data_IF_399821795808
#
_entry.id   IF_399821795808
#
_cell.length_a   1.000
_cell.length_b   1.000
_cell.length_c   1.000
_cell.angle_alpha   90.00
_cell.angle_beta   90.00
_cell.angle_gamma   90.00
#
_symmetry.space_group_name_H-M   'P 1'
#
loop_
_entity.id
_entity.type
_entity.pdbx_description
1 polymer ?
#
# COMPACT_ATOMS: atom_id res chain seq x y z
N UNK A 1 8.81 -28.47 25.43
CA UNK A 1 10.17 -27.55 25.30
C UNK A 1 11.49 -28.63 25.41
N UNK A 2 12.28 -28.19 24.32
CA UNK A 2 12.93 -29.13 23.98
C UNK A 2 13.95 -28.84 22.72
N UNK A 3 14.79 -28.07 22.35
CA UNK A 3 15.35 -27.66 20.91
C UNK A 3 16.72 -29.05 21.11
N UNK A 4 16.97 -28.75 19.97
CA UNK A 4 18.32 -29.59 19.08
C UNK A 4 18.34 -29.93 18.34
N UNK A 5 18.46 -29.80 17.00
CA UNK A 5 20.28 -29.65 16.53
C UNK A 5 20.79 -30.27 15.83
N UNK A 6 20.93 -30.89 14.53
CA UNK A 6 22.27 -31.71 13.81
C UNK A 6 22.57 -31.49 12.80
N UNK A 7 23.92 -31.02 12.57
CA UNK A 7 24.32 -30.38 11.42
C UNK A 7 25.64 -30.91 10.23
N UNK A 8 25.42 -30.30 9.36
CA UNK A 8 26.37 -30.70 8.35
C UNK A 8 27.60 -30.01 8.55
N UNK A 9 28.86 -31.03 8.25
CA UNK A 9 30.39 -31.05 8.27
C UNK A 9 30.57 -31.11 7.47
N UNK A 10 31.85 -29.97 6.37
CA UNK A 10 32.75 -30.56 5.34
C UNK A 10 33.32 -28.77 5.52
N UNK A 11 34.44 -28.87 5.46
CA UNK A 11 35.88 -29.10 5.74
C UNK A 11 37.10 -28.03 5.38
N UNK A 12 38.15 -28.20 6.55
CA UNK A 12 39.75 -27.96 6.31
C UNK A 12 40.06 -26.16 5.42
N UNK A 13 40.85 -26.07 6.31
CA UNK A 13 41.61 -24.92 5.84
C UNK A 13 42.97 -24.54 5.20
N UNK A 14 43.61 -23.83 4.43
CA UNK A 14 44.22 -22.97 5.49
C UNK A 14 44.95 -21.28 4.53
N UNK A 15 45.04 -20.54 6.50
CA UNK A 15 46.35 -19.70 6.41
C UNK A 15 46.45 -18.02 5.57
N UNK A 16 46.81 -17.77 6.46
CA UNK A 16 47.88 -16.53 6.41
C UNK A 16 46.86 -15.04 5.99
N UNK A 17 47.08 -13.85 6.21
CA UNK A 17 47.89 -12.99 7.07
C UNK A 17 47.50 -11.32 6.74
N UNK A 18 47.58 -11.07 7.64
CA UNK A 18 47.91 -9.28 7.89
C UNK A 18 47.54 -8.40 6.82
N UNK A 19 47.06 -7.41 7.34
CA UNK A 19 47.12 -5.78 7.48
C UNK A 19 46.64 -4.92 8.21
N UNK A 20 47.34 -4.26 8.36
CA UNK A 20 46.52 -2.98 9.38
C UNK A 20 46.26 -1.70 8.46
N UNK A 21 45.85 -1.14 9.07
CA UNK A 21 46.02 0.54 8.49
C UNK A 21 45.68 1.27 7.01
N UNK A 22 44.94 1.74 6.92
CA UNK A 22 45.09 3.65 7.39
C UNK A 22 43.63 4.55 7.29
N UNK A 23 43.95 5.47 7.82
CA UNK A 23 42.90 6.76 7.94
C UNK A 23 42.62 7.71 6.84
N UNK A 24 42.18 8.44 6.85
CA UNK A 24 41.74 9.98 5.89
C UNK A 24 40.80 8.98 4.70
N UNK A 25 39.57 9.50 4.92
CA UNK A 25 38.92 11.19 4.13
C UNK A 25 37.67 11.29 4.22
N UNK A 26 37.34 12.99 4.62
CA UNK A 26 36.08 12.99 4.64
C UNK A 26 35.09 13.64 3.02
N UNK A 27 33.99 13.13 3.19
CA UNK A 27 33.52 13.70 1.95
C UNK A 27 32.11 13.42 2.45
N UNK A 28 31.37 14.56 3.35
CA UNK A 28 29.78 14.27 3.29
C UNK A 28 28.79 14.55 2.17
N UNK A 29 27.99 13.14 1.74
CA UNK A 29 27.30 13.65 1.00
C UNK A 29 25.89 12.53 1.49
N UNK A 30 25.24 13.55 2.15
CA UNK A 30 23.93 13.45 2.59
C UNK A 30 23.08 13.36 1.27
N UNK A 31 23.15 12.08 0.64
CA UNK A 31 22.35 11.70 0.12
C UNK A 31 20.62 11.68 0.57
N UNK A 32 19.84 13.39 1.13
CA UNK A 32 18.80 13.46 1.27
C UNK A 32 17.54 12.15 0.43
N UNK A 33 17.30 11.04 0.64
CA UNK A 33 16.62 10.81 -0.26
C UNK A 33 15.18 11.27 0.06
N UNK A 34 14.78 12.12 -1.45
CA UNK A 34 13.60 13.20 -0.86
C UNK A 34 12.68 12.32 -0.81
N UNK A 35 11.59 11.72 0.44
CA UNK A 35 10.49 11.64 0.13
C UNK A 35 9.87 11.89 -1.06
N UNK A 36 10.04 10.50 -2.08
CA UNK A 36 8.25 10.23 -2.35
C UNK A 36 7.92 9.11 -1.17
N UNK A 37 7.04 9.80 -0.38
CA UNK A 37 5.66 8.96 0.14
C UNK A 37 4.83 9.59 -0.99
N UNK A 38 4.90 8.61 -2.26
CA UNK A 38 3.45 8.74 -3.35
C UNK A 38 2.61 8.72 -2.40
N UNK A 39 1.90 9.93 -2.21
CA UNK A 39 0.34 10.30 -2.11
C UNK A 39 -0.51 9.24 -2.71
N UNK A 40 -0.47 8.02 -1.97
CA UNK A 40 -1.24 6.69 -2.35
C UNK A 40 -2.61 7.33 -1.72
N UNK A 41 -3.24 7.49 -3.03
CA UNK A 41 -4.99 8.00 -2.64
C UNK A 41 -5.28 6.88 -2.09
N UNK A 42 -5.04 6.61 -0.64
CA UNK A 42 -6.06 5.45 -0.69
C UNK A 42 -7.13 4.76 -0.98
N UNK A 43 -7.02 4.06 -1.33
CA UNK A 43 -8.10 3.36 -2.31
C UNK A 43 -9.22 2.47 -1.57
N UNK A 44 -9.59 3.49 -0.78
CA UNK A 44 -10.57 2.82 0.62
C UNK A 44 -12.23 3.55 0.02
N UNK A 45 -12.74 2.42 0.69
CA UNK A 45 -14.12 3.05 -0.01
C UNK A 45 -15.09 4.60 1.08
N UNK A 46 -14.87 5.35 0.20
CA UNK A 46 -15.60 6.48 1.15
C UNK A 46 -16.98 6.73 1.81
N UNK A 47 -17.06 5.40 1.87
CA UNK A 47 -18.57 5.00 3.03
C UNK A 47 -18.20 4.32 4.37
N UNK A 48 -16.99 3.42 4.12
CA UNK A 48 -16.63 2.42 5.25
C UNK A 48 -15.56 2.58 5.75
N UNK A 49 -14.27 2.96 4.96
CA UNK A 49 -13.23 3.16 4.99
C UNK A 49 -12.27 2.17 4.66
N UNK A 50 -12.86 1.08 4.81
CA UNK A 50 -11.95 0.01 3.90
C UNK A 50 -11.43 -0.18 3.31
N UNK A 51 -10.52 -0.72 2.71
CA UNK A 51 -9.54 -0.58 1.92
C UNK A 51 -10.31 -1.59 0.09
N UNK A 52 -8.98 -1.22 -1.04
CA UNK A 52 -9.55 -2.34 -1.63
C UNK A 52 -9.23 -3.42 -1.53
N UNK A 53 -10.42 -4.43 -2.10
CA UNK A 53 -10.68 -5.50 -1.93
C UNK A 53 -11.19 -6.50 -3.25
N UNK A 54 -10.07 -7.22 -4.25
CA UNK A 54 -10.66 -8.02 -5.38
C UNK A 54 -11.95 -8.53 -5.35
N UNK A 55 -12.51 -8.94 -4.20
CA UNK A 55 -13.68 -9.95 -4.35
C UNK A 55 -14.92 -9.03 -4.50
N UNK A 56 -14.66 -7.47 -4.47
CA UNK A 56 -15.73 -6.88 -4.08
C UNK A 56 -15.84 -5.54 -5.31
N UNK A 57 -17.35 -5.38 -5.26
CA UNK A 57 -17.75 -4.76 -6.61
C UNK A 57 -17.87 -3.16 -5.84
N UNK A 58 -16.94 -2.47 -6.87
CA UNK A 58 -16.87 -0.93 -6.52
C UNK A 58 -17.83 0.08 -7.25
N UNK A 59 -18.14 1.30 -7.09
CA UNK A 59 -18.35 1.91 -7.92
C UNK A 59 -17.68 3.38 -7.64
N UNK A 60 -17.59 4.31 -8.77
CA UNK A 60 -16.73 5.83 -8.58
C UNK A 60 -18.24 6.64 -8.64
N UNK A 61 -18.17 7.83 -7.58
CA UNK A 61 -19.39 8.75 -7.63
C UNK A 61 -18.42 9.96 -8.88
N UNK A 62 -19.51 10.44 -9.91
CA UNK A 62 -18.99 11.50 -10.55
C UNK A 62 -19.46 13.12 -10.23
N UNK A 63 -19.33 13.05 -9.08
CA UNK A 63 -19.56 14.23 -8.16
C UNK A 63 -18.75 14.64 -7.31
N UNK A 64 -17.70 13.49 -6.87
CA UNK A 64 -16.61 13.37 -5.76
C UNK A 64 -15.34 12.70 -6.08
N UNK A 65 -15.46 12.00 -7.41
CA UNK A 65 -14.61 11.19 -7.65
C UNK A 65 -14.09 9.94 -6.96
N UNK A 66 -14.78 9.80 -5.62
CA UNK A 66 -14.62 8.93 -4.78
C UNK A 66 -14.93 7.47 -4.88
N UNK A 67 -14.35 6.52 -4.61
CA UNK A 67 -14.78 5.18 -4.74
C UNK A 67 -15.41 4.12 -3.23
N UNK A 68 -16.65 3.69 -3.92
CA UNK A 68 -17.83 3.16 -3.17
C UNK A 68 -17.61 1.36 -3.10
N UNK A 69 -17.55 0.34 -1.98
CA UNK A 69 -18.10 -0.25 -2.52
C UNK A 69 -19.90 -0.41 -2.70
N UNK A 70 -19.93 -1.35 -3.52
CA UNK A 70 -21.70 -1.01 -3.86
C UNK A 70 -22.51 -1.47 -2.74
N UNK A 71 -22.21 -2.30 -1.79
CA UNK A 71 -22.79 -2.75 -0.59
C UNK A 71 -22.91 -1.62 0.25
N UNK A 72 -21.91 -1.11 0.61
CA UNK A 72 -21.78 0.46 0.96
C UNK A 72 -22.74 1.81 1.04
N UNK A 73 -23.11 1.84 -0.70
CA UNK A 73 -24.01 2.58 -1.44
C UNK A 73 -25.26 2.40 -1.41
N UNK A 74 -25.26 1.21 -1.53
CA UNK A 74 -26.75 -0.32 -1.42
C UNK A 74 -26.95 -0.08 -3.34
N UNK A 75 -25.74 -0.31 -3.73
CA UNK A 75 -25.62 -0.50 -5.05
C UNK A 75 -25.43 -2.08 -5.59
N UNK A 76 -26.53 -2.42 -6.46
CA UNK A 76 -25.95 -3.95 -7.05
C UNK A 76 -25.21 -3.96 -8.63
N UNK A 77 -24.30 -4.85 -9.07
CA UNK A 77 -24.00 -4.46 -9.99
C UNK A 77 -24.69 -4.79 -10.96
N UNK A 78 -26.14 -5.10 -11.06
CA UNK A 78 -27.22 -5.37 -12.00
C UNK A 78 -27.75 -3.83 -12.11
N UNK A 79 -27.75 -3.12 -11.34
CA UNK A 79 -28.22 -1.33 -10.75
C UNK A 79 -27.17 -0.60 -11.97
N UNK A 80 -25.95 -0.85 -11.43
CA UNK A 80 -24.66 0.06 -12.07
C UNK A 80 -24.40 -0.25 -13.27
N UNK A 81 -25.23 -1.43 -14.09
CA UNK A 81 -24.91 -1.24 -15.37
C UNK A 81 -26.04 -0.27 -16.15
N UNK A 82 -26.72 0.13 -15.42
CA UNK A 82 -27.67 1.04 -15.88
C UNK A 82 -27.68 2.51 -15.60
N UNK A 83 -26.52 2.77 -14.88
CA UNK A 83 -26.10 3.94 -14.24
C UNK A 83 -25.31 4.51 -15.26
N UNK A 84 -25.60 5.52 -16.02
CA UNK A 84 -24.60 6.24 -16.56
C UNK A 84 -23.98 7.70 -15.79
N UNK A 85 -24.87 8.42 -14.56
CA UNK A 85 -23.89 8.89 -13.72
C UNK A 85 -24.03 8.78 -12.61
N UNK A 86 -23.28 8.21 -11.85
CA UNK A 86 -23.42 7.81 -10.23
C UNK A 86 -23.20 8.70 -9.56
N UNK A 87 -24.29 9.20 -8.68
CA UNK A 87 -24.30 10.32 -7.37
C UNK A 87 -23.93 9.60 -6.13
N UNK A 88 -23.36 9.63 -5.20
CA UNK A 88 -23.27 9.00 -3.98
C UNK A 88 -24.16 9.77 -3.17
N UNK A 89 -24.49 9.15 -2.22
CA UNK A 89 -25.50 9.70 -0.77
C UNK A 89 -25.09 11.08 -0.23
N UNK A 90 -23.87 11.09 0.08
CA UNK A 90 -23.35 12.44 0.38
C UNK A 90 -23.88 13.60 -1.21
N UNK A 91 -23.02 13.34 -1.76
CA UNK A 91 -23.03 14.42 -2.97
C UNK A 91 -25.06 14.90 -2.86
N UNK A 92 -25.84 13.73 -2.87
CA UNK A 92 -27.08 13.66 -2.91
C UNK A 92 -27.50 14.46 -1.93
N UNK A 93 -27.32 14.82 -0.74
CA UNK A 93 -27.73 15.50 0.15
C UNK A 93 -27.15 17.09 0.16
N UNK A 94 -26.15 17.31 -0.64
CA UNK A 94 -25.31 18.38 -0.69
C UNK A 94 -26.36 19.54 -1.54
N UNK A 95 -27.01 19.16 -2.45
CA UNK A 95 -27.86 19.58 -3.65
C UNK A 95 -29.00 20.23 -3.04
N UNK A 96 -28.87 20.18 -1.70
CA UNK A 96 -30.82 21.49 -0.88
C UNK A 96 -29.82 21.87 0.42
N UNK A 97 -29.29 22.95 -0.37
CA UNK A 97 -29.05 24.07 0.89
C UNK A 97 -29.47 25.21 0.29
#
# INVERSE_FOLDING_TARGET
MQRGSEPRKKDSKPMAMQTQSNEDDEDGLSADEEDFEEEHEDSSCGACGESYSTDEFWICCDICEKWFHGKCVKITPAKAKHIKQYKCSGCSKRACS
#
